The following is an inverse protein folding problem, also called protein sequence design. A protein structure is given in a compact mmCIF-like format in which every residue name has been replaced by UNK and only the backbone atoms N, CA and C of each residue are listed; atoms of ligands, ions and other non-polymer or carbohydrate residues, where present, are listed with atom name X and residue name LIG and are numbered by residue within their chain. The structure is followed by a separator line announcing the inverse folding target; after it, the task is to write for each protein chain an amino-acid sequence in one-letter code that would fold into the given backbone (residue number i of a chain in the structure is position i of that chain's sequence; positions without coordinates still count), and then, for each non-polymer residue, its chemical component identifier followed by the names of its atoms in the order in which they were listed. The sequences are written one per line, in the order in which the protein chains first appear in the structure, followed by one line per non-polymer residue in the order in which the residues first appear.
data_IF_235460462913
#
_entry.id   IF_235460462913
#
_cell.length_a   1.000
_cell.length_b   1.000
_cell.length_c   1.000
_cell.angle_alpha   90.00
_cell.angle_beta   90.00
_cell.angle_gamma   90.00
#
_symmetry.space_group_name_H-M   'P 1'
#
loop_
_entity.id
_entity.type
_entity.pdbx_description
1 polymer ?
#
# COMPACT_ATOMS: atom_id res chain seq x y z
N UNK A 1 -32.42 -7.68 -21.17
CA UNK A 1 -30.87 -7.38 -20.69
C UNK A 1 -30.88 -6.00 -20.89
N UNK A 2 -30.41 -5.71 -19.55
CA UNK A 2 -30.13 -4.07 -18.92
C UNK A 2 -28.70 -3.65 -19.49
N UNK A 3 -28.28 -3.73 -20.20
CA UNK A 3 -26.64 -3.43 -20.69
C UNK A 3 -25.84 -2.34 -19.61
N UNK A 4 -26.71 -1.64 -19.20
CA UNK A 4 -26.23 -0.55 -18.30
C UNK A 4 -26.89 -0.36 -16.66
N UNK A 5 -26.59 -1.76 -15.95
CA UNK A 5 -26.87 -1.46 -14.20
C UNK A 5 -26.16 -1.89 -13.67
N UNK A 6 -25.69 -0.77 -13.27
CA UNK A 6 -24.14 -0.97 -12.86
C UNK A 6 -24.08 0.02 -10.98
N UNK A 7 -24.21 -0.72 -10.00
CA UNK A 7 -24.01 0.01 -8.72
C UNK A 7 -22.35 0.03 -8.21
N UNK A 8 -21.38 1.36 -8.39
CA UNK A 8 -20.34 1.79 -7.68
C UNK A 8 -20.50 0.94 -6.60
N UNK A 9 -19.00 0.44 -5.73
CA UNK A 9 -18.55 0.61 -4.72
C UNK A 9 -19.05 1.88 -3.94
N UNK A 10 -19.44 3.22 -4.19
CA UNK A 10 -19.58 3.95 -3.56
C UNK A 10 -20.08 4.07 -2.86
N UNK A 11 -21.59 3.25 -2.48
CA UNK A 11 -22.66 3.26 -1.40
C UNK A 11 -21.95 2.39 -0.36
N UNK A 12 -22.47 3.22 0.49
CA UNK A 12 -22.23 2.61 2.14
C UNK A 12 -23.56 2.13 2.84
N UNK A 13 -24.66 2.55 2.44
CA UNK A 13 -25.93 2.11 2.83
C UNK A 13 -26.08 1.03 3.02
N UNK A 14 -26.81 0.32 4.11
CA UNK A 14 -26.98 -1.08 4.66
C UNK A 14 -25.33 -1.64 5.01
N UNK A 15 -24.07 -0.90 5.13
CA UNK A 15 -22.55 -1.76 5.45
C UNK A 15 -22.82 -1.10 7.24
N UNK A 16 -21.88 -1.98 7.42
CA UNK A 16 -21.74 -1.79 9.26
C UNK A 16 -20.35 -1.08 9.76
N UNK A 17 -20.59 0.15 10.00
CA UNK A 17 -19.11 0.91 10.15
C UNK A 17 -18.09 0.41 11.23
N UNK A 18 -16.91 0.06 11.14
CA UNK A 18 -16.18 -1.06 12.19
C UNK A 18 -15.15 -0.17 12.55
N UNK A 19 -15.17 1.13 12.47
CA UNK A 19 -13.87 2.29 12.57
C UNK A 19 -12.58 2.08 11.63
N UNK A 20 -11.70 2.47 12.34
CA UNK A 20 -10.29 2.59 11.19
C UNK A 20 -10.63 1.19 10.29
N UNK A 21 -11.32 0.13 10.81
CA UNK A 21 -11.16 -0.88 10.08
C UNK A 21 -11.86 -0.70 8.43
N UNK A 22 -12.60 0.62 8.44
CA UNK A 22 -13.61 0.71 7.44
C UNK A 22 -15.03 -0.36 7.90
N UNK A 23 -15.15 -0.48 6.63
CA UNK A 23 -17.36 -0.81 6.53
C UNK A 23 -16.93 -2.75 6.13
N UNK A 24 -18.04 -3.04 6.34
CA UNK A 24 -18.23 -4.27 5.98
C UNK A 24 -18.05 -4.69 4.31
N UNK A 25 -16.99 -5.21 3.81
CA UNK A 25 -16.82 -5.68 2.29
C UNK A 25 -16.11 -4.96 2.06
N UNK A 26 -15.74 -3.62 2.92
CA UNK A 26 -14.94 -2.73 2.33
C UNK A 26 -13.44 -2.03 3.07
N UNK A 27 -12.52 -2.79 3.61
CA UNK A 27 -11.73 -2.63 4.16
C UNK A 27 -10.73 -1.15 3.89
N UNK A 28 -10.23 -0.69 4.78
CA UNK A 28 -9.52 0.70 4.72
C UNK A 28 -8.22 0.36 4.28
N UNK A 29 -7.84 -1.01 4.90
CA UNK A 29 -5.95 -1.16 5.01
C UNK A 29 -5.54 -1.24 3.86
N UNK A 30 -6.00 -1.83 3.02
CA UNK A 30 -5.83 -2.81 1.94
C UNK A 30 -5.31 -1.14 0.51
N UNK A 31 -6.51 -1.06 0.43
CA UNK A 31 -6.64 0.65 -0.67
C UNK A 31 -5.64 2.17 -0.27
N UNK A 32 -5.21 1.68 1.51
CA UNK A 32 -4.28 2.52 1.44
C UNK A 32 -3.15 2.47 1.04
N UNK A 33 -2.83 1.36 1.08
CA UNK A 33 -1.39 0.33 1.16
C UNK A 33 -0.73 0.57 -0.17
N UNK A 34 -1.74 0.66 -1.77
CA UNK A 34 -1.50 0.95 -2.72
C UNK A 34 -0.54 2.15 -2.90
N UNK A 35 -0.54 3.34 -1.90
CA UNK A 35 -0.30 4.57 -1.75
C UNK A 35 1.78 4.66 -1.53
N UNK A 36 1.69 3.83 -0.92
CA UNK A 36 3.36 3.54 -0.22
C UNK A 36 3.77 2.63 -0.99
N UNK A 37 3.14 2.01 -1.76
CA UNK A 37 3.73 0.72 -3.02
C UNK A 37 3.51 1.71 -3.58
N UNK A 38 3.29 2.29 -4.57
CA UNK A 38 3.75 2.68 -5.73
C UNK A 38 4.87 4.22 -5.50
N UNK A 39 4.52 4.89 -3.85
CA UNK A 39 5.32 5.38 -3.97
C UNK A 39 6.99 5.11 -3.96
N UNK A 40 7.04 4.12 -2.55
CA UNK A 40 8.72 3.85 -2.50
C UNK A 40 8.97 2.82 -4.00
N UNK A 41 8.11 2.60 -5.02
CA UNK A 41 8.91 2.03 -6.41
C UNK A 41 9.40 3.19 -7.32
N UNK A 42 8.70 3.83 -7.65
CA UNK A 42 8.56 5.14 -7.92
C UNK A 42 9.88 6.09 -7.27
N UNK A 43 9.82 6.15 -6.19
CA UNK A 43 11.21 6.73 -5.69
C UNK A 43 12.70 5.43 -5.77
N UNK A 44 12.50 4.92 -5.82
CA UNK A 44 13.83 3.80 -6.25
C UNK A 44 14.02 3.91 -7.45
N UNK A 45 13.06 3.84 -8.51
CA UNK A 45 13.19 4.55 -9.98
C UNK A 45 13.73 6.01 -10.07
N UNK A 46 13.29 6.63 -9.55
CA UNK A 46 13.40 8.14 -9.77
C UNK A 46 15.29 8.12 -9.28
N UNK A 47 15.48 7.68 -8.00
CA UNK A 47 16.83 7.60 -7.81
C UNK A 47 18.13 6.72 -8.14
N UNK A 48 17.64 6.16 -9.12
CA UNK A 48 18.46 4.90 -9.71
C UNK A 48 18.95 5.88 -11.11
N UNK A 49 17.44 6.00 -11.58
CA UNK A 49 17.89 6.85 -13.05
C UNK A 49 18.62 8.70 -12.62
N UNK A 50 18.02 9.17 -11.84
CA UNK A 50 18.69 10.15 -10.87
C UNK A 50 20.41 9.91 -11.03
N UNK A 51 20.99 9.00 -10.33
CA UNK A 51 22.15 8.61 -9.93
C UNK A 51 23.05 8.45 -11.36
N UNK A 52 22.25 7.52 -11.96
CA UNK A 52 22.87 7.29 -13.45
C UNK A 52 23.04 8.58 -14.46
N UNK A 53 22.21 9.26 -14.79
CA UNK A 53 22.48 9.88 -15.64
C UNK A 53 23.57 11.29 -15.07
N UNK A 54 23.68 11.26 -14.09
CA UNK A 54 24.19 12.26 -13.39
C UNK A 54 24.04 14.08 -13.59
N UNK A 55 24.69 14.96 -13.20
CA UNK A 55 24.76 16.09 -13.00
C UNK A 55 24.18 17.01 -14.31
N UNK A 56 25.04 16.52 -15.10
CA UNK A 56 24.70 17.06 -16.74
C UNK A 56 23.45 17.19 -17.34
N UNK A 57 22.64 16.46 -16.49
CA UNK A 57 20.96 16.59 -17.00
C UNK A 57 20.60 17.33 -15.69
N UNK A 58 19.52 18.26 -16.20
CA UNK A 58 18.95 19.22 -15.07
C UNK A 58 17.59 18.20 -15.00
N UNK A 59 17.16 17.01 -15.43
CA UNK A 59 15.53 16.48 -15.18
C UNK A 59 16.11 15.55 -14.10
N UNK A 60 17.81 15.03 -13.80
CA UNK A 60 17.94 14.17 -12.98
C UNK A 60 17.81 14.96 -11.84
N UNK A 61 18.03 16.24 -11.04
CA UNK A 61 18.53 16.71 -10.40
C UNK A 61 16.49 17.07 -9.91
N UNK A 62 15.63 17.13 -10.68
CA UNK A 62 13.83 17.03 -10.41
C UNK A 62 13.94 15.44 -10.37
N UNK A 63 14.22 14.52 -10.67
CA UNK A 63 13.70 13.63 -10.51
C UNK A 63 14.41 13.13 -8.74
N UNK A 64 15.41 13.54 -8.69
CA UNK A 64 15.95 13.60 -6.97
C UNK A 64 15.19 14.39 -5.73
N UNK A 65 14.88 15.55 -6.30
CA UNK A 65 13.66 16.34 -5.87
C UNK A 65 12.28 15.91 -6.05
N UNK A 66 11.89 15.27 -6.73
CA UNK A 66 10.45 14.94 -6.59
C UNK A 66 10.59 13.47 -5.80
N UNK A 67 11.34 12.53 -5.99
CA UNK A 67 11.69 11.61 -5.49
C UNK A 67 11.60 11.56 -3.73
N UNK A 68 12.22 12.53 -3.49
CA UNK A 68 12.37 13.66 -1.85
C UNK A 68 10.77 13.62 -1.36
N UNK A 69 9.97 14.04 -2.20
CA UNK A 69 8.66 14.48 -1.96
C UNK A 69 7.55 13.31 -1.44
N UNK A 70 7.65 12.53 -2.62
CA UNK A 70 6.75 11.39 -2.69
C UNK A 70 6.99 10.50 -1.86
N UNK A 71 9.04 10.36 -1.43
CA UNK A 71 8.97 9.27 -0.16
C UNK A 71 8.40 9.70 1.33
N UNK A 72 8.60 11.00 1.04
CA UNK A 72 7.60 12.09 1.98
C UNK A 72 5.85 11.97 2.29
N UNK A 73 5.45 11.45 1.55
CA UNK A 73 3.99 11.83 1.11
C UNK A 73 3.70 9.92 1.53
N UNK A 74 4.38 9.10 0.42
CA UNK A 74 4.19 7.84 1.07
C UNK A 74 4.75 7.70 2.55
N UNK A 75 5.72 7.78 3.35
CA UNK A 75 5.73 7.79 4.75
C UNK A 75 4.39 8.40 5.74
N UNK A 76 3.97 9.52 4.95
CA UNK A 76 2.92 10.04 5.84
C UNK A 76 1.61 8.96 5.51
N UNK A 77 1.00 8.26 4.45
CA UNK A 77 0.22 7.60 4.62
C UNK A 77 0.67 5.72 5.19
N UNK A 78 1.81 5.51 5.05
CA UNK A 78 2.26 4.31 5.70
C UNK A 78 2.06 4.37 6.97
N UNK A 79 1.89 5.83 7.75
CA UNK A 79 1.63 5.31 8.98
C UNK A 79 0.13 5.42 9.14
N UNK A 80 -0.76 6.20 8.09
CA UNK A 80 -2.31 5.76 8.47
C UNK A 80 -2.58 4.30 7.65
N UNK A 81 -1.35 3.40 6.68
CA UNK A 81 -1.77 1.80 5.99
C UNK A 81 -1.58 1.15 7.75
N UNK A 82 -0.56 1.65 8.47
CA UNK A 82 -0.17 0.77 9.67
C UNK A 82 -1.06 0.55 10.92
N UNK A 83 -1.71 2.53 10.95
CA UNK A 83 -2.69 2.06 12.15
C UNK A 83 -3.86 1.35 12.10
N UNK A 84 -4.64 1.54 10.43
CA UNK A 84 -5.59 0.51 10.02
C UNK A 84 -5.26 -0.93 9.82
N UNK A 85 -3.90 -1.03 9.53
CA UNK A 85 -3.44 -2.74 9.49
C UNK A 85 -3.61 -3.51 10.95
N UNK A 86 -3.25 -2.68 11.82
CA UNK A 86 -2.83 -2.89 13.24
C UNK A 86 -4.17 -2.90 13.79
N UNK A 87 -5.08 -2.26 13.43
CA UNK A 87 -6.37 -2.14 14.03
C UNK A 87 -7.66 -3.63 13.61
N UNK A 88 -7.19 -4.06 12.09
CA UNK A 88 -7.62 -5.30 11.61
C UNK A 88 -6.93 -6.41 12.45
N UNK A 89 -5.16 -6.17 12.15
CA UNK A 89 -4.70 -7.72 12.82
C UNK A 89 -5.39 -7.91 14.68
N UNK A 90 -5.29 -6.60 15.43
CA UNK A 90 -5.93 -6.97 16.80
C UNK A 90 -7.50 -8.01 17.11
N UNK A 91 -8.46 -6.90 15.75
CA UNK A 91 -10.06 -7.26 15.56
C UNK A 91 -10.36 -8.65 14.80
N UNK A 92 -9.35 -8.93 13.84
CA UNK A 92 -9.73 -10.21 12.64
C UNK A 92 -8.81 -11.29 13.15
N UNK A 93 -7.89 -11.63 14.35
CA UNK A 93 -7.44 -12.68 13.88
C UNK A 93 -6.90 -13.00 15.37
N UNK A 94 -6.43 -14.29 15.61
CA UNK A 94 -6.28 -14.76 16.80
C UNK A 94 -4.45 -15.37 17.34
N UNK A 95 -4.25 -15.07 18.19
CA UNK A 95 -2.70 -15.61 18.16
C UNK A 95 -2.57 -17.10 17.91
N UNK A 96 -1.41 -17.71 17.51
CA UNK A 96 -1.25 -19.40 16.85
C UNK A 96 -2.27 -19.58 16.03
N UNK A 97 -3.02 -18.70 14.86
CA UNK A 97 -3.62 -18.86 13.39
C UNK A 97 -2.50 -18.91 12.24
N UNK A 98 -2.63 -19.65 11.55
CA UNK A 98 -1.72 -19.25 10.19
C UNK A 98 -1.87 -17.84 9.75
N UNK A 99 -2.80 -17.28 9.79
CA UNK A 99 -3.44 -15.97 9.39
C UNK A 99 -2.45 -15.06 10.13
N UNK A 100 -2.49 -15.11 11.83
CA UNK A 100 -1.79 -14.39 12.34
C UNK A 100 -0.36 -14.23 12.38
N UNK A 101 0.62 -15.51 11.72
CA UNK A 101 1.59 -15.77 11.49
C UNK A 101 2.12 -14.88 9.99
N UNK A 102 1.10 -15.01 9.14
CA UNK A 102 1.43 -14.31 7.69
C UNK A 102 0.98 -12.48 7.90
N UNK A 103 0.07 -12.30 9.10
CA UNK A 103 0.18 -10.85 9.27
C UNK A 103 1.54 -10.31 10.40
N UNK A 104 1.75 -10.89 10.71
CA UNK A 104 3.28 -10.72 11.87
C UNK A 104 4.25 -10.91 10.65
N UNK A 105 4.46 -11.85 9.54
CA UNK A 105 5.40 -11.43 9.21
C UNK A 105 5.38 -10.33 7.95
N UNK A 106 3.81 -9.99 7.36
CA UNK A 106 3.86 -8.92 6.40
C UNK A 106 4.16 -7.45 7.61
N UNK A 107 3.78 -7.79 8.35
CA UNK A 107 3.64 -6.24 9.88
C UNK A 107 5.56 -6.07 9.86
N UNK A 108 6.24 -7.29 9.90
CA UNK A 108 7.76 -6.89 10.04
C UNK A 108 8.30 -5.74 9.17
N UNK A 109 8.02 -7.23 7.84
CA UNK A 109 8.65 -6.06 6.31
C UNK A 109 8.32 -4.81 6.02
N UNK A 110 7.14 -4.29 6.42
CA UNK A 110 6.52 -3.15 6.43
C UNK A 110 7.25 -2.00 7.57
N UNK A 111 7.39 -2.95 8.61
CA UNK A 111 7.52 -1.63 9.63
C UNK A 111 9.70 -1.56 9.15
N UNK A 112 9.64 -2.59 8.99
CA UNK A 112 11.17 -2.19 8.59
C UNK A 112 11.66 -1.25 7.44
N UNK A 113 10.97 -1.47 6.35
CA UNK A 113 10.73 -0.72 5.04
C UNK A 113 10.21 0.43 5.63
N UNK A 114 9.28 0.70 6.59
CA UNK A 114 9.43 2.34 6.68
C UNK A 114 10.28 2.77 7.82
N UNK A 115 10.81 1.68 8.80
CA UNK A 115 11.97 2.60 9.11
C UNK A 115 13.45 2.69 8.26
N UNK A 116 13.14 2.44 7.28
CA UNK A 116 14.98 2.24 6.33
C UNK A 116 14.36 3.52 5.87
N UNK A 117 13.24 3.82 5.11
CA UNK A 117 12.09 5.08 4.10
C UNK A 117 12.14 6.19 5.59
N UNK A 118 12.00 6.12 6.62
CA UNK A 118 12.27 7.06 7.38
C UNK A 118 14.12 7.78 7.52
N UNK A 119 14.47 6.77 7.83
CA UNK A 119 16.16 6.96 7.63
C UNK A 119 16.89 7.43 6.19
N UNK A 120 16.32 7.06 5.56
CA UNK A 120 16.60 7.59 4.20
C UNK A 120 15.95 9.20 4.08
N UNK A 121 14.89 9.68 3.98
CA UNK A 121 14.14 11.00 4.15
C UNK A 121 14.86 11.52 4.95
N UNK A 122 15.07 11.16 6.27
CA UNK A 122 16.13 12.53 6.96
C UNK A 122 17.41 12.55 6.30
N UNK A 123 18.49 11.68 5.36
CA UNK A 123 19.10 11.74 5.33
C UNK A 123 19.03 12.38 4.04
N UNK A 124 18.02 12.48 3.25
CA UNK A 124 17.69 13.08 2.10
C UNK A 124 17.66 14.47 2.19
N UNK A 125 16.85 14.97 3.32
CA UNK A 125 16.80 16.00 3.57
C UNK A 125 18.20 16.83 4.25
N UNK A 126 18.96 16.53 5.18
CA UNK A 126 19.71 16.67 5.43
C UNK A 126 21.19 17.53 4.26
N UNK A 127 20.94 16.60 2.97
CA UNK A 127 21.55 17.04 1.99
C UNK A 127 20.79 17.63 0.94
N UNK A 128 19.69 17.83 0.98
CA UNK A 128 18.87 18.28 -0.29
C UNK A 128 19.29 19.16 -1.13
N UNK A 129 19.81 20.51 0.04
CA UNK A 129 20.71 21.85 -0.76
C UNK A 129 22.29 21.58 -1.22
N UNK A 130 22.68 20.34 -1.03
CA UNK A 130 24.18 20.25 -1.62
C UNK A 130 24.23 19.23 -2.53
N UNK A 131 23.36 18.27 -2.73
CA UNK A 131 23.17 17.17 -3.41
C UNK A 131 22.23 17.82 -4.72
N UNK A 132 23.39 17.73 -6.21
CA UNK A 132 23.05 18.13 -7.60
C UNK A 132 21.98 16.70 -7.86
N UNK A 133 21.97 15.31 -7.80
CA UNK A 133 21.65 14.31 -7.99
C UNK A 133 21.38 13.11 -7.25
N UNK A 134 20.84 12.05 -6.99
CA UNK A 134 20.73 11.42 -6.21
C UNK A 134 22.02 10.76 -5.57
N UNK A 135 22.28 10.93 -4.23
CA UNK A 135 23.99 10.22 -4.09
C UNK A 135 23.52 8.66 -4.34
N UNK A 136 24.56 7.85 -4.46
CA UNK A 136 24.88 6.55 -4.74
C UNK A 136 24.31 5.74 -3.32
N UNK A 137 24.43 6.07 -2.02
CA UNK A 137 24.05 5.76 -0.42
C UNK A 137 22.51 5.53 -0.64
N UNK A 138 22.18 7.05 -1.19
CA UNK A 138 20.85 6.89 -0.91
C UNK A 138 19.81 6.07 -2.36
N UNK A 139 20.23 5.94 -3.29
CA UNK A 139 20.35 4.45 -4.08
C UNK A 139 20.03 3.58 -3.33
N UNK A 140 20.90 2.92 -2.91
CA UNK A 140 21.08 1.33 -2.20
C UNK A 140 19.89 1.65 -0.98
N UNK A 141 19.76 2.37 -0.32
CA UNK A 141 18.61 2.75 0.60
C UNK A 141 16.85 2.80 0.28
N UNK A 142 17.03 3.33 -1.18
CA UNK A 142 15.65 3.08 -1.40
C UNK A 142 15.09 2.11 -2.55
N UNK A 143 16.29 1.17 -3.06
CA UNK A 143 16.29 -0.18 -3.84
C UNK A 143 15.93 -1.12 -2.61
N UNK A 144 16.41 -1.19 -1.23
CA UNK A 144 16.26 -1.60 0.03
C UNK A 144 14.54 -1.65 0.36
N UNK A 145 14.60 -0.46 0.22
CA UNK A 145 12.79 -0.15 0.83
C UNK A 145 11.83 -0.40 -0.05
N UNK A 146 12.24 -0.88 -1.46
CA UNK A 146 11.38 -1.12 -2.56
C UNK A 146 11.70 -2.58 -2.82
N UNK A 147 12.25 -3.37 -2.38
CA UNK A 147 12.57 -4.63 -2.22
C UNK A 147 12.22 -5.13 -0.43
N UNK A 148 12.04 -4.41 -0.02
CA UNK A 148 11.51 -5.18 1.43
C UNK A 148 9.89 -4.87 1.58
N UNK A 149 9.71 -3.72 0.29
CA UNK A 149 7.84 -3.40 0.31
C UNK A 149 7.17 -4.30 -0.98
N UNK A 150 8.21 -4.94 -1.73
CA UNK A 150 7.74 -5.50 -2.82
C UNK A 150 7.59 -7.21 -1.85
N UNK A 151 8.71 -7.72 -0.98
CA UNK A 151 8.42 -9.34 -0.31
C UNK A 151 7.66 -8.99 0.45
N UNK A 152 7.55 -7.85 1.14
CA UNK A 152 6.66 -7.57 2.66
C UNK A 152 4.60 -7.64 1.94
N UNK A 153 4.68 -7.17 0.60
CA UNK A 153 3.20 -6.60 0.13
C UNK A 153 3.02 -8.34 -0.58
N UNK A 154 3.77 -9.17 -0.49
CA UNK A 154 3.56 -10.85 -1.43
C UNK A 154 2.63 -10.85 -0.09
N UNK A 155 3.09 -11.21 1.18
CA UNK A 155 2.19 -11.32 2.53
C UNK A 155 0.82 -11.23 2.33
N UNK A 156 1.15 -9.69 2.04
CA UNK A 156 -0.29 -8.64 2.50
C UNK A 156 -1.41 -9.18 1.43
N UNK A 157 -0.55 -9.50 0.07
CA UNK A 157 -1.69 -10.07 -0.97
C UNK A 157 -2.12 -11.53 -1.04
N UNK A 158 -1.20 -12.11 -0.19
CA UNK A 158 -1.73 -13.72 0.45
C UNK A 158 -3.43 -13.59 1.77
N UNK A 159 -2.80 -12.28 2.32
CA UNK A 159 -4.07 -12.05 3.36
C UNK A 159 -5.66 -11.55 2.93
N UNK A 160 -5.12 -10.87 1.48
CA UNK A 160 -6.52 -10.23 1.11
C UNK A 160 -6.75 -11.26 -0.02
N UNK A 161 -5.92 -11.69 -0.94
CA UNK A 161 -6.49 -12.69 -2.43
C UNK A 161 -6.58 -14.14 -1.88
N UNK A 162 -5.88 -14.35 -1.20
CA UNK A 162 -5.96 -16.20 -0.54
C UNK A 162 -6.74 -16.27 0.61
N UNK A 163 -6.51 -15.27 1.55
CA UNK A 163 -7.44 -16.15 2.92
C UNK A 163 -8.58 -15.47 3.12
N UNK A 164 -9.24 -14.13 2.27
CA UNK A 164 -9.85 -12.73 1.83
C UNK A 164 -10.37 -12.52 3.21
N UNK A 165 -9.02 -12.38 4.01
CA UNK A 165 -8.73 -10.85 5.03
C UNK A 165 -9.70 -9.69 5.22
N UNK A 166 -10.79 -9.54 5.95
CA UNK A 166 -11.41 -8.72 5.94
C UNK A 166 -11.91 -8.11 4.49
N UNK A 167 -11.91 -8.96 3.58
CA UNK A 167 -12.72 -8.88 2.29
C UNK A 167 -13.66 -9.88 1.94
N UNK A 168 -14.70 -9.48 1.14
CA UNK A 168 -15.91 -10.51 0.63
C UNK A 168 -15.02 -11.22 -0.23
N UNK A 169 -15.04 -12.94 -0.31
CA UNK A 169 -14.62 -13.94 -1.25
C UNK A 169 -15.84 -14.16 -2.49
N UNK A 170 -15.94 -13.39 -3.46
CA UNK A 170 -16.85 -14.11 -4.59
C UNK A 170 -17.28 -15.43 -5.00
N UNK A 171 -17.82 -16.03 -4.21
CA UNK A 171 -17.47 -17.57 -4.60
C UNK A 171 -18.87 -17.32 -5.45
N UNK A 172 -19.68 -18.59 -5.68
CA UNK A 172 -20.83 -18.64 -6.50
C UNK A 172 -21.77 -17.33 -5.71
N UNK A 173 -21.16 -15.87 -6.38
CA UNK A 173 -22.32 -15.20 -6.27
C UNK A 173 -23.08 -14.81 -6.90
N UNK A 174 -24.23 -14.12 -6.28
CA UNK A 174 -25.62 -14.16 -7.79
C UNK A 174 -25.27 -12.63 -8.99
N UNK A 175 -24.19 -11.92 -8.37
CA UNK A 175 -23.71 -11.19 -9.16
C UNK A 175 -23.43 -11.55 -10.72
N UNK A 176 -23.02 -12.66 -10.46
CA UNK A 176 -22.15 -13.69 -11.71
C UNK A 176 -23.58 -14.52 -12.40
N UNK A 177 -24.47 -14.53 -11.87
CA UNK A 177 -25.85 -15.65 -12.43
C UNK A 177 -26.50 -14.12 -13.97
N UNK A 178 -26.80 -15.23 -15.12
CA UNK A 178 -27.70 -14.45 -15.41
C UNK A 178 -29.07 -13.49 -14.56
N UNK A 179 -28.86 -12.71 -14.70
CA UNK A 179 -30.66 -11.84 -14.14
C UNK A 179 -30.84 -10.37 -14.22
N UNK A 180 -31.75 -9.76 -14.52
CA UNK A 180 -32.28 -8.56 -14.82
C UNK A 180 -32.42 -7.62 -13.37
N UNK A 181 -32.04 -8.15 -12.27
CA UNK A 181 -32.23 -7.92 -10.99
C UNK A 181 -31.04 -7.81 -10.71
N UNK A 182 -30.51 -6.10 -9.89
CA UNK A 182 -28.89 -6.07 -9.94
C UNK A 182 -29.28 -6.54 -7.75
N UNK A 183 -28.00 -6.73 -7.56
CA UNK A 183 -27.84 -8.28 -6.47
C UNK A 183 -27.03 -6.59 -5.58
N UNK A 184 -27.47 -6.50 -4.58
CA UNK A 184 -27.35 -5.48 -4.08
C UNK A 184 -26.67 -5.40 -2.58
N UNK A 185 -25.39 -4.90 -2.10
CA UNK A 185 -24.65 -5.27 -0.47
C UNK A 185 -25.79 -5.49 0.29
N UNK A 186 -25.52 -6.46 1.36
CA UNK A 186 -26.30 -7.21 2.42
C UNK A 186 -27.63 -7.38 1.94
N UNK A 187 -27.96 -8.40 1.00
CA UNK A 187 -29.19 -8.30 0.64
C UNK A 187 -28.68 -10.60 0.24
N UNK A 188 -27.90 -10.72 0.40
CA UNK A 188 -27.22 -12.18 0.61
C UNK A 188 -27.65 -12.95 2.16
#
# INVERSE_FOLDING_TARGET
MRKFSVRPTLTLKGRTFKGPRGWSGKPSHPPLTDIPIGAYLLVAGFDVVSAIAGDSHGWAGDLWRTGTWILAAGLAVSVLAALTGLADARSSSEAGTQARRTINTHATFMVTATLVALADLVWRLAVRNTALVTPVWIVVLSVIVAGLVTVGATFGGSLVFEYGFNVETAGDHPVWHRSETDVLPGHH
#
